data_IF_044898886065
#
_entry.id   IF_044898886065
#
_cell.length_a   1.000
_cell.length_b   1.000
_cell.length_c   1.000
_cell.angle_alpha   90.00
_cell.angle_beta   90.00
_cell.angle_gamma   90.00
#
_symmetry.space_group_name_H-M   'P 1'
#
loop_
_entity.id
_entity.type
_entity.pdbx_description
1 polymer ?
#
# COMPACT_ATOMS: atom_id res chain seq x y z
N UNK A 1 14.06 -1.48 -0.93
CA UNK A 1 12.79 -2.32 -0.70
C UNK A 1 13.18 -3.79 -0.87
N UNK A 2 14.15 -4.10 -2.00
CA UNK A 2 14.96 -5.54 -2.13
C UNK A 2 15.71 -6.14 -0.88
N UNK A 3 16.35 -5.05 0.28
CA UNK A 3 17.14 -5.30 1.20
C UNK A 3 15.83 -6.05 2.18
N UNK A 4 14.80 -5.51 2.50
CA UNK A 4 13.41 -6.02 3.18
C UNK A 4 13.15 -6.68 2.90
N UNK A 5 12.47 -7.06 1.57
CA UNK A 5 12.16 -8.08 0.83
C UNK A 5 13.10 -9.70 1.03
N UNK A 6 13.90 -9.52 0.83
CA UNK A 6 14.62 -10.48 1.23
C UNK A 6 15.03 -10.88 2.86
N UNK A 7 14.92 -9.90 3.82
CA UNK A 7 15.01 -10.49 5.19
C UNK A 7 13.53 -11.25 5.68
N UNK A 8 12.50 -10.42 4.67
CA UNK A 8 10.75 -10.86 4.71
C UNK A 8 11.04 -12.19 5.00
N UNK A 9 11.14 -12.63 3.42
CA UNK A 9 11.72 -13.96 2.73
C UNK A 9 12.39 -14.83 4.04
N UNK A 10 13.40 -14.28 4.19
CA UNK A 10 14.31 -15.25 5.34
C UNK A 10 13.59 -15.32 6.61
N UNK A 11 12.51 -14.61 6.97
CA UNK A 11 12.17 -14.70 8.15
C UNK A 11 10.66 -15.82 8.43
N UNK A 12 10.14 -16.19 6.90
CA UNK A 12 9.39 -16.68 6.44
C UNK A 12 9.82 -18.04 5.81
N UNK A 13 10.62 -18.05 5.61
CA UNK A 13 11.15 -19.58 4.90
C UNK A 13 11.70 -20.52 5.67
N UNK A 14 11.89 -20.05 6.98
CA UNK A 14 12.61 -20.45 8.84
C UNK A 14 11.85 -20.91 9.01
N UNK A 15 10.54 -20.63 9.13
CA UNK A 15 9.43 -21.43 9.80
C UNK A 15 8.60 -21.38 8.73
N UNK A 16 8.50 -22.35 7.45
CA UNK A 16 8.00 -22.39 7.04
C UNK A 16 6.71 -22.10 6.40
N UNK A 17 6.49 -20.77 6.25
CA UNK A 17 5.55 -20.27 5.82
C UNK A 17 5.72 -19.23 4.71
N UNK A 18 6.20 -19.71 3.34
CA UNK A 18 6.18 -19.39 1.79
C UNK A 18 5.33 -20.63 1.09
N UNK A 19 3.84 -20.62 1.33
CA UNK A 19 3.64 -21.07 0.66
C UNK A 19 2.93 -20.66 -0.51
N UNK A 20 2.83 -20.24 -1.81
CA UNK A 20 2.55 -19.78 -2.70
C UNK A 20 1.15 -20.13 -2.95
N UNK A 21 0.60 -21.20 -2.61
CA UNK A 21 -1.25 -20.93 -2.25
C UNK A 21 -1.89 -20.00 -1.59
N UNK A 22 -1.09 -19.40 -0.31
CA UNK A 22 -1.80 -18.78 0.55
C UNK A 22 -1.52 -16.98 -0.32
N UNK A 23 -1.67 -17.18 -1.48
CA UNK A 23 -1.77 -15.40 -1.83
C UNK A 23 -3.08 -14.49 -1.72
N UNK A 24 -4.22 -15.43 -1.97
CA UNK A 24 -5.83 -15.40 -1.74
C UNK A 24 -5.45 -14.99 -0.23
N UNK A 25 -5.13 -15.89 0.83
CA UNK A 25 -5.05 -15.44 2.15
C UNK A 25 -4.56 -14.00 2.55
N UNK A 26 -3.42 -14.28 2.14
CA UNK A 26 -2.90 -12.62 1.92
C UNK A 26 -3.14 -11.34 1.91
N UNK A 27 -4.17 -11.71 0.62
CA UNK A 27 -4.93 -10.68 0.14
C UNK A 27 -6.14 -10.14 1.07
N UNK A 28 -6.88 -11.01 1.65
CA UNK A 28 -7.67 -11.12 2.07
C UNK A 28 -7.38 -10.47 3.98
N UNK A 29 -6.54 -10.77 4.12
CA UNK A 29 -5.46 -10.20 5.22
C UNK A 29 -5.36 -8.86 5.60
N UNK A 30 -4.97 -8.50 4.25
CA UNK A 30 -4.50 -7.47 3.75
C UNK A 30 -5.94 -6.22 3.80
N UNK A 31 -7.22 -6.73 3.12
CA UNK A 31 -8.56 -6.16 3.09
C UNK A 31 -8.61 -6.41 4.71
N UNK A 32 -8.70 -7.06 5.64
CA UNK A 32 -8.75 -6.91 6.96
C UNK A 32 -8.09 -5.80 7.76
N UNK A 33 -7.11 -5.65 7.64
CA UNK A 33 -6.24 -4.82 8.34
C UNK A 33 -6.45 -3.12 7.71
N UNK A 34 -6.61 -3.09 6.40
CA UNK A 34 -7.53 -1.63 5.87
C UNK A 34 -8.57 -0.94 6.61
N UNK A 35 -9.37 -2.45 6.97
CA UNK A 35 -10.69 -2.41 7.73
C UNK A 35 -10.73 -2.29 8.60
N UNK A 36 -9.43 -2.33 10.02
CA UNK A 36 -9.14 -2.18 11.15
C UNK A 36 -8.67 -0.90 11.26
N UNK A 37 -7.78 0.02 10.25
CA UNK A 37 -7.63 1.01 10.17
C UNK A 37 -8.84 1.78 9.78
N UNK A 38 -9.41 1.28 8.84
CA UNK A 38 -10.76 2.51 8.76
C UNK A 38 -11.45 2.37 9.82
N UNK A 39 -12.01 1.74 10.69
CA UNK A 39 -12.90 1.44 11.95
C UNK A 39 -12.10 2.74 12.88
N UNK A 40 -11.20 3.15 12.56
CA UNK A 40 -10.64 4.14 13.44
C UNK A 40 -11.19 5.79 13.07
N UNK A 41 -11.21 5.96 11.35
CA UNK A 41 -11.43 7.39 11.26
C UNK A 41 -13.30 7.11 10.55
N UNK A 42 -13.60 6.29 10.43
CA UNK A 42 -14.85 6.22 9.26
C UNK A 42 -15.91 7.28 10.21
N UNK A 43 -16.69 7.61 9.43
CA UNK A 43 -17.56 8.66 9.60
C UNK A 43 -17.87 9.51 10.29
N UNK A 44 -16.17 10.19 9.97
CA UNK A 44 -15.88 10.94 10.94
C UNK A 44 -15.36 12.22 9.43
N UNK A 45 -15.79 13.62 10.43
CA UNK A 45 -15.28 14.82 9.51
C UNK A 45 -13.37 15.05 9.21
N UNK A 46 -12.83 15.30 8.32
CA UNK A 46 -11.70 15.60 7.98
C UNK A 46 -10.72 16.23 9.41
N UNK A 47 -11.23 17.15 10.38
CA UNK A 47 -11.00 17.55 11.20
C UNK A 47 -10.73 16.50 12.33
N UNK A 48 -11.53 16.07 12.59
CA UNK A 48 -11.66 14.68 13.92
C UNK A 48 -11.04 13.81 13.29
N UNK A 49 -10.82 13.01 11.95
CA UNK A 49 -9.84 12.32 11.23
C UNK A 49 -8.81 12.62 11.65
N UNK A 50 -8.11 13.84 11.66
CA UNK A 50 -6.52 14.09 11.80
C UNK A 50 -6.27 14.19 13.27
N UNK A 51 -7.20 14.74 14.03
CA UNK A 51 -6.96 14.17 15.89
C UNK A 51 -6.72 13.07 16.08
N UNK A 52 -7.78 11.94 14.93
CA UNK A 52 -7.59 10.42 15.84
C UNK A 52 -6.62 9.85 14.98
N UNK A 53 -5.94 10.15 14.20
CA UNK A 53 -4.74 9.72 13.48
C UNK A 53 -3.22 10.30 14.37
N UNK A 54 -3.46 11.62 14.98
CA UNK A 54 -2.34 11.77 15.61
C UNK A 54 -2.64 10.94 17.14
N UNK A 55 -3.85 10.63 17.96
CA UNK A 55 -3.80 10.04 18.77
C UNK A 55 -3.47 9.04 18.93
N UNK A 56 -3.95 8.19 18.02
CA UNK A 56 -3.82 6.74 17.12
C UNK A 56 -2.87 6.45 16.32
N UNK A 57 -1.49 7.13 16.04
CA UNK A 57 -0.27 7.15 15.59
C UNK A 57 0.55 5.78 15.88
N UNK A 58 0.72 5.37 16.81
CA UNK A 58 1.04 3.70 17.04
C UNK A 58 0.55 2.72 16.17
N UNK A 59 -0.94 3.13 15.64
CA UNK A 59 -1.85 1.93 15.10
C UNK A 59 -1.72 2.60 13.59
N UNK A 60 -1.71 3.39 13.50
CA UNK A 60 -1.35 3.65 11.96
C UNK A 60 -0.04 3.14 11.56
N UNK A 61 1.17 3.66 12.30
CA UNK A 61 2.64 2.82 12.21
C UNK A 61 2.84 1.11 11.56
N UNK A 62 1.68 0.58 12.88
CA UNK A 62 1.66 -0.60 13.20
C UNK A 62 0.83 -1.34 11.44
N UNK A 63 -0.32 -0.73 11.07
CA UNK A 63 -0.67 -0.50 9.65
C UNK A 63 0.08 -0.37 8.93
N UNK A 64 1.22 0.15 9.05
CA UNK A 64 2.07 1.16 7.42
C UNK A 64 2.56 -0.81 7.67
N UNK A 65 3.34 -0.93 9.02
CA UNK A 65 4.45 -2.11 8.80
C UNK A 65 3.62 -3.67 8.43
N UNK A 66 2.27 -3.40 8.48
CA UNK A 66 1.52 -5.21 8.44
C UNK A 66 1.34 -4.68 6.98
N UNK A 67 1.01 -3.70 5.88
CA UNK A 67 0.60 -4.03 5.08
C UNK A 67 2.07 -3.83 4.32
N UNK A 68 3.34 -3.14 4.32
CA UNK A 68 4.58 -3.28 4.15
C UNK A 68 4.71 -5.07 4.12
N UNK A 69 4.83 -5.38 5.31
CA UNK A 69 5.14 -6.96 5.28
C UNK A 69 4.42 -7.91 4.62
N UNK A 70 3.11 -7.72 4.38
CA UNK A 70 2.36 -8.37 3.26
C UNK A 70 2.41 -8.47 1.87
N UNK A 71 2.46 -7.45 1.40
CA UNK A 71 2.72 -6.87 -0.02
C UNK A 71 4.39 -7.23 -0.06
N UNK A 72 5.41 -7.44 0.28
CA UNK A 72 6.63 -7.73 0.17
C UNK A 72 6.61 -9.17 0.55
N UNK A 73 5.17 -9.69 1.00
CA UNK A 73 5.39 -11.48 1.47
C UNK A 73 4.58 -12.05 -0.20
N UNK A 74 3.95 -11.45 -0.17
CA UNK A 74 3.05 -11.59 -1.80
C UNK A 74 4.50 -11.20 -2.85
N UNK A 75 5.53 -10.20 -2.97
CA UNK A 75 6.26 -10.10 -3.96
C UNK A 75 7.27 -11.07 -4.14
N UNK A 76 7.85 -11.39 -3.01
CA UNK A 76 8.61 -12.59 -3.11
C UNK A 76 8.08 -14.37 -4.07
N UNK A 77 6.42 -14.21 -3.11
CA UNK A 77 5.93 -15.47 -3.47
C UNK A 77 5.79 -15.82 -5.13
N UNK A 78 5.21 -14.43 -5.74
CA UNK A 78 5.08 -14.38 -7.04
C UNK A 78 6.17 -14.11 -7.51
N UNK A 79 7.46 -13.99 -7.43
CA UNK A 79 8.60 -13.70 -8.06
C UNK A 79 8.67 -12.86 -8.80
N UNK A 80 8.38 -11.64 -7.90
CA UNK A 80 8.20 -9.96 -8.27
C UNK A 80 9.51 -9.51 -7.38
N UNK A 81 9.95 -8.35 -8.24
CA UNK A 81 11.03 -7.53 -8.06
C UNK A 81 10.31 -6.67 -7.11
N UNK A 82 10.05 -5.62 -5.69
CA UNK A 82 9.46 -4.94 -5.35
C UNK A 82 9.82 -3.80 -5.38
N UNK A 83 11.11 -3.73 -5.91
CA UNK A 83 12.29 -2.16 -6.13
C UNK A 83 12.13 -2.06 -7.69
N UNK A 84 11.89 -2.99 -8.30
CA UNK A 84 11.62 -2.52 -9.57
C UNK A 84 9.96 -2.14 -9.66
N UNK A 85 9.53 -3.05 -9.21
CA UNK A 85 7.61 -2.46 -9.27
C UNK A 85 7.70 -1.30 -8.84
N UNK A 86 7.83 -0.41 -7.85
CA UNK A 86 7.98 0.73 -7.54
C UNK A 86 8.94 1.86 -8.18
N UNK A 87 9.78 1.37 -8.91
CA UNK A 87 10.71 2.54 -9.60
C UNK A 87 9.64 2.51 -10.90
N UNK A 88 9.26 1.42 -11.77
CA UNK A 88 8.33 1.41 -12.95
C UNK A 88 7.11 2.37 -12.63
N UNK A 89 6.28 2.06 -11.55
CA UNK A 89 4.94 2.97 -11.15
C UNK A 89 5.79 4.56 -11.21
N UNK A 90 6.82 4.34 -10.13
CA UNK A 90 7.08 6.16 -10.02
C UNK A 90 7.36 6.89 -11.72
N UNK A 91 7.77 5.75 -12.25
CA UNK A 91 8.28 6.63 -14.02
C UNK A 91 6.85 6.73 -14.61
N UNK A 92 6.21 5.86 -14.71
CA UNK A 92 4.64 5.66 -14.93
C UNK A 92 3.60 7.10 -14.41
N UNK A 93 3.86 7.43 -13.35
CA UNK A 93 3.04 8.51 -12.35
C UNK A 93 4.03 9.77 -12.92
N UNK A 94 5.09 10.02 -12.94
CA UNK A 94 5.80 11.18 -13.36
C UNK A 94 5.30 11.38 -14.76
N UNK A 95 5.18 10.38 -15.92
CA UNK A 95 4.67 10.60 -17.31
C UNK A 95 3.26 10.97 -16.85
N UNK A 96 2.36 10.72 -16.32
CA UNK A 96 0.87 10.96 -16.63
C UNK A 96 0.30 11.91 -15.31
N UNK A 97 1.26 12.49 -14.52
CA UNK A 97 1.45 13.46 -13.73
C UNK A 97 2.37 14.41 -13.66
N UNK A 98 2.75 15.09 -15.35
CA UNK A 98 4.09 16.29 -15.27
C UNK A 98 4.08 17.25 -14.36
N UNK A 99 4.44 18.06 -13.71
CA UNK A 99 4.56 19.15 -12.53
C UNK A 99 3.90 20.28 -12.59
N UNK A 100 4.31 20.54 -14.14
CA UNK A 100 3.82 22.01 -14.68
C UNK A 100 2.09 21.35 -14.98
N UNK A 101 1.13 20.60 -15.36
CA UNK A 101 0.01 20.35 -15.53
C UNK A 101 -0.63 19.90 -14.17
N UNK A 102 0.17 18.97 -13.18
CA UNK A 102 -0.57 18.33 -12.03
C UNK A 102 -0.15 18.87 -10.98
N UNK A 103 0.45 20.09 -10.63
CA UNK A 103 0.78 20.76 -9.26
C UNK A 103 -0.59 21.42 -8.92
N UNK A 104 -0.93 20.19 -7.69
CA UNK A 104 -1.85 21.05 -6.87
C UNK A 104 -3.24 20.19 -7.06
N UNK A 105 -3.54 19.46 -8.53
CA UNK A 105 -4.10 19.11 -9.08
C UNK A 105 -4.09 17.89 -9.62
N UNK A 106 -4.42 16.51 -9.17
CA UNK A 106 -4.15 15.26 -10.27
C UNK A 106 -5.24 15.04 -11.69
N UNK A 107 -6.18 15.86 -11.43
CA UNK A 107 -7.48 15.49 -12.18
C UNK A 107 -7.81 13.83 -12.04
N UNK A 108 -9.35 13.79 -12.13
CA UNK A 108 -9.75 12.51 -12.24
C UNK A 108 -9.36 11.43 -12.96
N UNK A 109 -9.39 12.26 -14.18
CA UNK A 109 -8.71 11.17 -15.58
C UNK A 109 -7.75 10.54 -15.43
N UNK A 110 -6.64 11.28 -15.00
CA UNK A 110 -5.34 11.03 -14.74
C UNK A 110 -4.94 9.83 -13.96
N UNK A 111 -6.19 10.21 -12.73
CA UNK A 111 -6.12 9.64 -11.78
C UNK A 111 -6.30 8.19 -12.19
N UNK A 112 -6.72 7.55 -13.41
CA UNK A 112 -7.81 6.62 -14.17
C UNK A 112 -9.15 6.43 -13.39
N UNK A 113 -10.01 7.51 -13.03
CA UNK A 113 -11.30 8.07 -13.13
C UNK A 113 -12.03 9.10 -14.35
N UNK A 114 -13.19 9.14 -14.32
CA UNK A 114 -13.84 10.25 -14.75
C UNK A 114 -14.00 11.66 -14.92
N UNK A 115 -13.71 12.27 -15.41
CA UNK A 115 -14.13 13.92 -15.56
C UNK A 115 -15.54 14.28 -15.79
N UNK A 116 -16.24 15.14 -15.10
CA UNK A 116 -17.36 15.09 -15.52
C UNK A 116 -18.28 15.97 -16.71
N UNK A 117 -16.88 16.61 -17.72
CA UNK A 117 -16.75 17.40 -19.33
C UNK A 117 -16.24 16.23 -19.97
N UNK A 118 -16.14 14.90 -19.59
CA UNK A 118 -16.03 14.08 -20.54
C UNK A 118 -16.80 13.25 -21.53
#
# INVERSE_FOLDING_TARGET
MMQTQEKIKLFNDARNWSTKGSIKDLMLNMTEEIGEMWNVIKWVDVETQQKLIEKHHDEVENFVGDMIYLILKISYLCDVDSQKAIDDVMAEYEKRFPIDKAKGNHGNTRAGGVDLKQ
#
